data_IF_895542502163
#
_entry.id   IF_895542502163
#
_cell.length_a   1.000
_cell.length_b   1.000
_cell.length_c   1.000
_cell.angle_alpha   90.00
_cell.angle_beta   90.00
_cell.angle_gamma   90.00
#
_symmetry.space_group_name_H-M   'P 1'
#
loop_
_entity.id
_entity.type
_entity.pdbx_description
1 polymer ?
#
# COMPACT_ATOMS: atom_id res chain seq x y z
N UNK A 1 7.66 -18.74 -38.22
CA UNK A 1 7.06 -17.65 -37.25
C UNK A 1 8.44 -17.01 -37.18
N UNK A 2 8.52 -16.06 -37.48
CA UNK A 2 9.55 -14.87 -37.60
C UNK A 2 10.23 -14.63 -36.18
N UNK A 3 11.31 -14.90 -35.51
CA UNK A 3 11.61 -14.79 -34.18
C UNK A 3 11.93 -12.86 -34.31
N UNK A 4 11.16 -12.24 -33.86
CA UNK A 4 11.96 -10.82 -33.62
C UNK A 4 12.21 -11.03 -32.62
N UNK A 5 13.70 -11.06 -32.25
CA UNK A 5 14.23 -10.93 -31.12
C UNK A 5 13.96 -9.35 -31.24
N UNK A 6 13.34 -9.04 -29.78
CA UNK A 6 13.76 -7.69 -29.44
C UNK A 6 14.93 -6.83 -28.97
N UNK A 7 15.68 -5.89 -30.05
CA UNK A 7 16.68 -5.48 -29.49
C UNK A 7 16.78 -5.05 -28.47
N UNK A 8 16.78 -5.17 -27.38
CA UNK A 8 16.89 -4.33 -26.06
C UNK A 8 17.64 -3.34 -25.90
N UNK A 9 18.42 -3.26 -26.62
CA UNK A 9 19.85 -2.43 -26.73
C UNK A 9 19.64 -1.13 -26.60
N UNK A 10 18.57 -0.75 -27.28
CA UNK A 10 17.92 1.00 -26.70
C UNK A 10 17.58 1.35 -25.60
N UNK A 11 16.83 0.32 -24.91
CA UNK A 11 16.63 0.28 -23.35
C UNK A 11 17.52 0.20 -22.50
N UNK A 12 18.86 -0.56 -22.49
CA UNK A 12 20.00 -0.79 -21.87
C UNK A 12 20.69 0.80 -21.87
N UNK A 13 21.06 1.40 -22.93
CA UNK A 13 21.39 2.67 -23.32
C UNK A 13 20.49 3.80 -23.02
N UNK A 14 19.28 3.97 -22.37
CA UNK A 14 18.84 5.17 -21.89
C UNK A 14 19.19 5.34 -20.68
N UNK A 15 19.70 6.52 -20.22
CA UNK A 15 20.25 6.65 -18.73
C UNK A 15 18.50 6.99 -18.15
N UNK A 16 18.32 5.68 -17.18
CA UNK A 16 17.63 6.67 -16.43
C UNK A 16 16.82 7.98 -16.08
N UNK A 17 15.67 7.86 -15.94
CA UNK A 17 15.38 9.77 -15.93
C UNK A 17 15.75 10.07 -14.93
N UNK A 18 17.11 11.04 -14.93
CA UNK A 18 17.47 11.31 -13.46
C UNK A 18 15.90 12.30 -12.89
N UNK A 19 15.65 11.10 -12.02
CA UNK A 19 14.99 11.72 -10.90
C UNK A 19 15.46 13.06 -10.01
N UNK A 20 14.71 14.15 -10.30
CA UNK A 20 15.03 15.39 -9.21
C UNK A 20 15.84 15.65 -8.46
N UNK A 21 17.68 15.40 -8.88
CA UNK A 21 18.70 15.60 -7.56
C UNK A 21 18.31 14.20 -6.66
N UNK A 22 19.03 13.22 -6.55
CA UNK A 22 19.40 12.32 -5.66
C UNK A 22 18.83 12.91 -4.23
N UNK A 23 17.67 12.79 -3.54
CA UNK A 23 17.41 12.94 -2.22
C UNK A 23 18.77 12.46 -1.27
N UNK A 24 19.40 13.84 -0.15
CA UNK A 24 20.52 13.53 0.68
C UNK A 24 20.02 12.11 1.48
N UNK A 25 21.27 11.55 2.16
CA UNK A 25 20.69 10.43 2.74
C UNK A 25 19.78 10.77 4.58
N UNK A 26 19.99 11.77 4.41
CA UNK A 26 19.09 12.35 5.52
C UNK A 26 17.26 12.52 5.12
N UNK A 27 16.83 13.31 3.86
CA UNK A 27 15.77 13.19 3.13
C UNK A 27 15.16 11.82 2.64
N UNK A 28 16.31 10.81 2.43
CA UNK A 28 15.67 9.63 2.36
C UNK A 28 14.67 8.58 3.83
N UNK A 29 16.09 9.54 4.73
CA UNK A 29 15.78 8.47 5.79
C UNK A 29 14.25 8.70 6.73
N UNK A 30 14.44 10.54 6.77
CA UNK A 30 12.92 11.26 6.73
C UNK A 30 11.87 10.52 6.39
N UNK A 31 11.57 10.52 4.70
CA UNK A 31 10.58 9.75 3.82
C UNK A 31 10.51 8.21 4.18
N UNK A 32 11.38 7.60 4.18
CA UNK A 32 11.23 5.87 5.25
C UNK A 32 10.68 6.17 6.10
N UNK A 33 11.10 7.17 7.25
CA UNK A 33 10.35 6.84 8.74
C UNK A 33 9.40 7.83 9.05
N UNK A 34 8.80 8.57 7.74
CA UNK A 34 7.62 9.27 7.21
C UNK A 34 6.38 7.42 7.07
N UNK A 35 6.78 6.85 6.16
CA UNK A 35 6.19 6.22 5.44
C UNK A 35 5.80 4.75 6.47
N UNK A 36 7.08 4.76 7.46
CA UNK A 36 6.80 3.51 8.18
C UNK A 36 5.53 3.94 9.51
N UNK A 37 5.84 5.44 9.98
CA UNK A 37 5.15 5.82 10.74
C UNK A 37 3.28 5.69 10.09
N UNK A 38 3.19 5.75 8.92
CA UNK A 38 1.52 6.06 8.12
C UNK A 38 1.42 4.43 8.16
N UNK A 39 2.15 3.41 7.89
CA UNK A 39 2.18 2.10 7.72
C UNK A 39 1.72 1.52 9.50
N UNK A 40 2.39 1.92 10.03
CA UNK A 40 1.92 1.39 11.94
C UNK A 40 0.88 2.64 12.40
N UNK A 41 0.40 3.20 11.62
CA UNK A 41 -0.50 3.88 12.14
C UNK A 41 -2.01 3.59 11.79
N UNK A 42 -1.50 3.27 10.40
CA UNK A 42 -2.83 2.40 9.82
C UNK A 42 -3.09 1.46 10.90
N UNK A 43 -2.23 0.26 10.93
CA UNK A 43 -2.33 -1.00 11.57
C UNK A 43 -2.85 -0.80 12.88
N UNK A 44 -2.41 0.21 13.66
CA UNK A 44 -2.87 0.81 15.06
C UNK A 44 -4.60 1.01 14.55
N UNK A 45 -4.66 1.40 13.55
CA UNK A 45 -6.64 1.56 13.84
C UNK A 45 -7.08 0.63 12.82
N UNK A 46 -6.53 0.19 12.50
CA UNK A 46 -7.35 -1.39 11.96
C UNK A 46 -7.57 -1.96 13.69
N UNK A 47 -6.08 -2.44 14.07
CA UNK A 47 -6.67 -3.04 15.50
C UNK A 47 -7.66 -2.32 16.66
N UNK A 48 -7.67 -1.32 16.66
CA UNK A 48 -8.74 -0.51 17.39
C UNK A 48 -10.21 -0.63 16.85
N UNK A 49 -10.19 -0.71 15.61
CA UNK A 49 -11.54 -0.84 15.24
C UNK A 49 -12.14 -2.36 15.21
N UNK A 50 -11.52 -3.57 15.28
CA UNK A 50 -11.20 -5.06 15.63
C UNK A 50 -11.75 -4.65 16.94
N UNK A 51 -11.05 -4.32 17.93
CA UNK A 51 -11.50 -4.34 19.43
C UNK A 51 -12.67 -3.19 19.39
N UNK A 52 -12.85 -2.10 18.95
CA UNK A 52 -14.19 -1.19 19.05
C UNK A 52 -15.31 -2.37 18.43
N UNK A 53 -15.32 -3.19 17.54
CA UNK A 53 -16.35 -3.83 16.61
C UNK A 53 -16.63 -5.29 17.51
N UNK A 54 -15.61 -5.55 18.34
CA UNK A 54 -15.80 -6.62 19.34
C UNK A 54 -16.58 -6.29 20.58
N UNK A 55 -16.13 -5.48 21.20
CA UNK A 55 -16.27 -4.86 22.44
C UNK A 55 -17.43 -3.65 23.20
N UNK A 56 -17.39 -3.05 22.36
CA UNK A 56 -18.27 -1.68 22.09
C UNK A 56 -19.27 -1.86 20.83
N UNK A 57 -19.23 -2.10 20.00
CA UNK A 57 -19.76 -1.45 19.04
C UNK A 57 -22.02 -2.01 19.33
N UNK A 58 -22.42 -1.48 18.66
CA UNK A 58 -23.86 -1.90 18.88
C UNK A 58 -24.22 -3.06 17.76
N UNK A 59 -24.94 -4.00 18.49
CA UNK A 59 -25.04 -5.53 17.69
C UNK A 59 -25.84 -5.11 15.81
N UNK A 60 -26.41 -4.05 15.83
CA UNK A 60 -27.06 -3.97 14.46
C UNK A 60 -25.82 -3.52 13.22
N UNK A 61 -24.86 -2.79 14.23
CA UNK A 61 -23.75 -2.16 13.53
C UNK A 61 -23.09 -3.38 13.25
N UNK A 62 -22.94 -4.17 14.10
CA UNK A 62 -22.19 -5.45 13.91
C UNK A 62 -22.56 -6.14 12.52
N UNK A 63 -23.68 -6.28 12.93
CA UNK A 63 -24.64 -7.06 11.63
C UNK A 63 -23.98 -6.47 10.65
N UNK A 64 -24.87 -5.49 10.20
CA UNK A 64 -23.83 -4.75 9.03
C UNK A 64 -22.97 -4.76 8.19
N UNK A 65 -21.98 -4.50 9.23
CA UNK A 65 -20.12 -4.69 8.46
C UNK A 65 -20.26 -6.28 8.39
N UNK A 66 -20.41 -7.14 8.78
CA UNK A 66 -20.16 -8.86 8.34
C UNK A 66 -21.40 -9.07 6.94
N UNK A 67 -22.50 -8.17 7.06
CA UNK A 67 -23.04 -8.49 5.38
C UNK A 67 -22.42 -7.84 4.63
N UNK A 68 -21.38 -6.89 4.85
CA UNK A 68 -20.80 -5.98 3.65
C UNK A 68 -19.66 -6.48 3.66
N UNK A 69 -18.61 -7.46 4.39
CA UNK A 69 -17.46 -8.05 4.26
C UNK A 69 -18.05 -9.19 3.28
N UNK A 70 -19.42 -10.07 3.72
CA UNK A 70 -19.83 -11.14 2.59
C UNK A 70 -19.63 -10.69 1.39
N UNK A 71 -20.36 -9.59 0.84
CA UNK A 71 -20.32 -8.87 -0.14
C UNK A 71 -19.07 -8.93 -0.98
N UNK A 72 -18.29 -8.57 -0.05
CA UNK A 72 -17.16 -7.65 -0.93
C UNK A 72 -15.82 -9.56 -1.02
N UNK A 73 -16.46 -10.73 -0.59
CA UNK A 73 -16.06 -11.88 -1.03
C UNK A 73 -16.57 -12.74 -1.84
N UNK A 74 -17.52 -12.73 -2.50
CA UNK A 74 -18.28 -13.04 -2.98
C UNK A 74 -17.93 -12.30 -4.80
N UNK A 75 -17.21 -11.22 -4.66
CA UNK A 75 -16.75 -10.46 -6.16
C UNK A 75 -15.27 -10.76 -6.74
#
# INVERSE_FOLDING_TARGET
MNGIKRDYTDMIDMELPSLKVPLSRKERASQYLAFEAVLSGKKLLEKGEEIWLKEYAPEDYKQEVYKRDQRQEET
#
